data_IF_009669158091
#
_entry.id   IF_009669158091
#
_cell.length_a   1.000
_cell.length_b   1.000
_cell.length_c   1.000
_cell.angle_alpha   90.00
_cell.angle_beta   90.00
_cell.angle_gamma   90.00
#
_symmetry.space_group_name_H-M   'P 1'
#
loop_
_entity.id
_entity.type
_entity.pdbx_description
1 polymer ?
#
# COMPACT_ATOMS: atom_id res chain seq x y z
N UNK A 1 -10.07 3.26 23.08
CA UNK A 1 -8.72 4.13 23.89
C UNK A 1 -7.61 3.10 23.68
N UNK A 2 -6.48 2.96 23.22
CA UNK A 2 -5.15 1.93 22.97
C UNK A 2 -3.87 2.91 23.51
N UNK A 3 -3.01 2.32 23.77
CA UNK A 3 -1.98 2.54 24.27
C UNK A 3 -1.01 3.06 23.23
N UNK A 4 -0.61 4.60 23.24
CA UNK A 4 0.37 5.12 22.40
C UNK A 4 1.68 4.03 22.68
N UNK A 5 2.01 3.94 21.10
CA UNK A 5 3.21 3.06 20.68
C UNK A 5 4.58 3.62 21.09
N UNK A 6 4.80 5.08 21.52
CA UNK A 6 6.22 5.62 21.82
C UNK A 6 5.98 5.72 23.06
N UNK A 7 4.86 6.16 24.14
CA UNK A 7 5.20 6.30 25.44
C UNK A 7 4.29 5.52 26.34
N UNK A 8 3.47 4.80 25.86
CA UNK A 8 2.81 4.12 26.71
C UNK A 8 1.05 4.01 27.30
N UNK A 9 0.98 5.77 27.17
CA UNK A 9 -0.41 6.94 27.48
C UNK A 9 -1.58 6.21 26.69
N UNK A 10 -2.87 6.06 27.63
CA UNK A 10 -3.50 5.98 26.44
C UNK A 10 -4.21 7.28 25.51
N UNK A 11 -4.17 6.82 24.31
CA UNK A 11 -4.86 7.64 23.51
C UNK A 11 -6.47 7.14 22.81
N UNK A 12 -7.22 8.24 22.94
CA UNK A 12 -8.28 8.06 22.14
C UNK A 12 -7.97 7.70 20.48
N UNK A 13 -9.09 6.93 19.88
CA UNK A 13 -8.65 6.81 18.74
C UNK A 13 -8.83 7.89 17.62
N UNK A 14 -9.74 9.13 18.14
CA UNK A 14 -9.93 9.93 17.30
C UNK A 14 -8.60 11.39 17.51
N UNK A 15 -8.11 10.83 18.18
CA UNK A 15 -6.15 11.93 18.29
C UNK A 15 -5.05 10.76 16.83
N UNK A 16 -5.09 12.22 16.20
CA UNK A 16 -3.82 11.93 15.44
C UNK A 16 -2.29 11.60 15.91
N UNK A 17 -2.63 13.05 17.14
CA UNK A 17 -0.82 12.43 17.65
C UNK A 17 -1.44 11.95 19.38
N UNK A 18 0.01 12.10 20.02
CA UNK A 18 -0.71 11.10 21.16
C UNK A 18 -0.57 12.97 22.32
N UNK A 19 -1.59 12.74 23.11
CA UNK A 19 -1.35 13.92 23.94
C UNK A 19 -0.19 14.09 24.95
N UNK A 20 0.39 12.87 24.84
CA UNK A 20 1.31 13.06 26.21
C UNK A 20 2.94 13.28 25.49
N UNK A 21 2.80 12.11 24.13
CA UNK A 21 4.20 12.35 23.76
C UNK A 21 4.57 13.14 22.13
N UNK A 22 3.38 13.24 22.01
CA UNK A 22 2.99 14.01 20.47
C UNK A 22 3.35 13.32 19.52
N UNK A 23 3.86 11.89 19.57
CA UNK A 23 3.94 10.73 18.71
C UNK A 23 2.60 10.33 17.75
N UNK A 24 2.55 10.70 16.39
CA UNK A 24 1.38 10.19 15.31
C UNK A 24 0.63 8.98 15.70
N UNK A 25 -0.54 8.99 16.12
CA UNK A 25 -1.19 7.37 16.61
C UNK A 25 -1.48 6.60 14.97
N UNK A 26 -1.20 7.37 13.84
CA UNK A 26 -1.87 6.18 12.58
C UNK A 26 -0.27 6.57 12.03
N UNK A 27 0.20 5.01 12.35
CA UNK A 27 1.33 4.22 11.64
C UNK A 27 1.13 3.96 10.31
N UNK A 28 1.55 4.72 9.35
CA UNK A 28 1.50 4.44 8.05
C UNK A 28 3.14 4.54 7.16
N UNK A 29 3.35 3.47 6.29
CA UNK A 29 4.48 3.44 5.41
C UNK A 29 3.70 4.09 3.67
N UNK A 30 4.65 4.85 3.62
CA UNK A 30 4.32 6.00 2.31
C UNK A 30 5.39 5.33 1.10
N UNK A 31 5.07 5.35 0.50
CA UNK A 31 6.19 4.82 -1.33
C UNK A 31 5.80 5.57 -2.06
N UNK A 32 6.14 6.44 -3.29
CA UNK A 32 6.01 6.53 -4.64
C UNK A 32 6.85 6.14 -5.74
N UNK A 33 6.22 5.36 -6.49
CA UNK A 33 6.82 4.66 -7.57
C UNK A 33 6.37 5.71 -8.76
N UNK A 34 7.45 5.67 -9.44
CA UNK A 34 7.42 6.55 -11.01
C UNK A 34 6.57 5.83 -11.90
N UNK A 35 5.78 6.71 -12.54
CA UNK A 35 5.41 6.08 -13.77
C UNK A 35 5.75 5.71 -14.75
N UNK A 36 5.52 4.80 -15.53
CA UNK A 36 5.96 4.23 -16.85
C UNK A 36 5.81 5.65 -17.85
N UNK A 37 6.63 5.60 -18.76
CA UNK A 37 6.73 6.73 -19.77
C UNK A 37 5.72 7.06 -20.41
N UNK A 38 4.80 6.03 -20.61
CA UNK A 38 3.55 6.08 -21.18
C UNK A 38 2.87 7.16 -20.83
N UNK A 39 2.83 7.33 -19.52
CA UNK A 39 1.91 8.14 -18.44
C UNK A 39 3.05 9.35 -17.57
N UNK A 40 3.87 9.88 -18.40
CA UNK A 40 5.03 10.93 -17.80
C UNK A 40 4.65 11.95 -16.83
N UNK A 41 4.92 12.37 -16.45
CA UNK A 41 4.33 13.50 -15.29
C UNK A 41 3.35 12.88 -14.23
N UNK A 42 3.03 11.60 -14.16
CA UNK A 42 2.26 10.83 -13.01
C UNK A 42 3.19 10.21 -12.02
N UNK A 43 2.56 10.01 -10.83
CA UNK A 43 3.31 9.00 -9.78
C UNK A 43 2.00 8.47 -9.02
N UNK A 44 2.38 7.43 -8.78
CA UNK A 44 1.52 6.06 -8.03
C UNK A 44 2.11 6.53 -6.34
N UNK A 45 1.12 7.31 -5.36
CA UNK A 45 1.41 7.07 -4.30
C UNK A 45 0.90 5.83 -3.27
N UNK A 46 1.48 5.26 -2.87
CA UNK A 46 1.07 3.52 -2.00
C UNK A 46 1.40 4.24 -0.87
N UNK A 47 -0.02 4.19 0.43
CA UNK A 47 -0.06 4.36 1.77
C UNK A 47 -0.28 3.14 2.12
N UNK A 48 0.43 2.33 3.10
CA UNK A 48 -0.05 1.45 4.05
C UNK A 48 -0.78 1.91 5.33
N UNK A 49 -1.53 1.47 6.03
CA UNK A 49 -2.03 1.96 7.07
C UNK A 49 -2.02 0.81 7.96
N UNK A 50 -0.95 0.50 8.89
CA UNK A 50 -0.47 -0.73 9.83
C UNK A 50 -1.87 -0.98 10.68
N UNK A 51 -2.37 -0.17 11.25
CA UNK A 51 -3.54 -0.24 12.23
C UNK A 51 -4.89 -0.38 11.59
N UNK A 52 -4.96 0.33 10.40
CA UNK A 52 -6.80 0.10 9.86
C UNK A 52 -6.53 -0.29 9.03
N UNK A 53 -5.54 -1.78 8.83
CA UNK A 53 -5.69 -2.81 7.77
C UNK A 53 -6.12 -2.89 6.90
N UNK A 54 -5.90 -1.35 5.63
CA UNK A 54 -5.35 -1.07 4.66
C UNK A 54 -4.62 -0.44 4.36
N UNK A 55 -4.34 -0.40 2.18
CA UNK A 55 -3.24 0.11 1.32
C UNK A 55 -4.55 1.05 0.87
N UNK A 56 -4.17 2.18 0.41
CA UNK A 56 -5.34 3.10 -0.62
C UNK A 56 -3.27 3.80 -1.93
N UNK A 57 -4.22 3.26 -2.59
CA UNK A 57 -3.58 4.26 -3.72
C UNK A 57 -4.02 5.46 -4.39
N UNK A 58 -3.12 5.97 -4.51
CA UNK A 58 -3.63 7.80 -5.47
C UNK A 58 -2.57 8.05 -6.52
N UNK A 59 -3.46 8.24 -7.51
CA UNK A 59 -2.32 8.57 -8.42
C UNK A 59 -2.25 10.33 -8.39
N UNK A 60 -1.03 10.91 -8.56
CA UNK A 60 -0.51 12.21 -8.52
C UNK A 60 -0.19 12.88 -10.02
N UNK A 61 -0.59 13.80 -9.98
CA UNK A 61 -0.24 14.67 -11.51
C UNK A 61 1.05 15.27 -11.15
N UNK A 62 1.66 16.42 -11.68
CA UNK A 62 2.96 16.82 -12.32
C UNK A 62 2.48 18.20 -11.10
N UNK A 63 1.33 19.19 -11.26
CA UNK A 63 0.82 19.84 -9.92
C UNK A 63 1.08 19.68 -8.38
N UNK A 64 0.96 18.34 -8.14
CA UNK A 64 0.92 17.61 -6.29
C UNK A 64 -0.21 17.44 -6.62
N UNK A 65 -1.08 17.47 -7.23
CA UNK A 65 -2.72 17.11 -7.00
C UNK A 65 -2.94 15.76 -7.40
N UNK A 66 -3.63 14.63 -6.28
CA UNK A 66 -4.51 13.35 -6.05
C UNK A 66 -5.44 13.79 -7.25
N UNK A 67 -5.42 12.83 -8.62
CA UNK A 67 -5.94 12.75 -9.65
C UNK A 67 -7.14 11.64 -8.80
N UNK A 68 -6.93 10.77 -8.74
CA UNK A 68 -7.63 9.79 -8.09
C UNK A 68 -7.02 8.79 -6.69
N UNK A 69 -8.37 8.14 -6.58
CA UNK A 69 -7.26 7.13 -4.86
C UNK A 69 -8.48 5.98 -4.48
N UNK A 70 -8.12 5.65 -4.54
CA UNK A 70 -8.54 3.83 -3.99
C UNK A 70 -7.96 2.96 -2.76
N UNK A 71 -9.08 2.32 -1.75
CA UNK A 71 -8.35 2.04 -0.76
C UNK A 71 -8.64 0.91 -0.89
N UNK A 72 -7.57 -0.27 -0.83
CA UNK A 72 -7.89 -1.78 -0.92
C UNK A 72 -7.82 -2.60 0.56
N UNK A 73 -8.82 -3.21 0.84
CA UNK A 73 -8.38 -3.93 2.43
C UNK A 73 -7.34 -4.74 2.14
N UNK A 74 -7.12 -5.89 3.78
CA UNK A 74 -5.50 -6.88 3.74
C UNK A 74 -5.96 -7.57 2.82
N UNK A 75 -7.01 -8.42 2.13
CA UNK A 75 -7.01 -9.39 1.21
C UNK A 75 -7.08 -9.29 0.05
N UNK A 76 -7.39 -7.89 -0.70
CA UNK A 76 -7.44 -7.33 -1.64
C UNK A 76 -5.69 -6.71 -2.00
N UNK A 77 -5.42 -6.45 -1.38
CA UNK A 77 -3.82 -6.17 -1.39
C UNK A 77 -2.97 -7.07 -1.00
N UNK A 78 -3.29 -8.50 -0.68
CA UNK A 78 -2.59 -9.70 -0.86
C UNK A 78 -3.08 -9.99 -1.97
N UNK A 79 -4.15 -10.45 -2.22
CA UNK A 79 -4.11 -10.60 -4.00
C UNK A 79 -3.30 -9.66 -5.06
N UNK A 80 -3.25 -8.61 -4.93
CA UNK A 80 -2.50 -7.64 -5.58
C UNK A 80 -1.22 -7.96 -5.83
N UNK A 81 -0.60 -8.06 -4.44
CA UNK A 81 0.71 -8.59 -3.97
C UNK A 81 1.29 -9.78 -4.86
N UNK A 82 -0.17 -10.83 -4.69
CA UNK A 82 0.68 -11.84 -5.85
C UNK A 82 0.55 -11.80 -7.13
N UNK A 83 -0.61 -11.04 -7.44
CA UNK A 83 -0.50 -10.53 -9.31
C UNK A 83 0.81 -9.62 -9.68
N UNK A 84 1.72 -9.11 -9.05
CA UNK A 84 2.55 -8.31 -8.56
C UNK A 84 3.66 -9.45 -8.57
N UNK A 85 3.99 -10.39 -8.80
CA UNK A 85 5.09 -10.98 -8.07
C UNK A 85 5.68 -11.10 -9.07
N UNK A 86 6.87 -11.62 -9.30
CA UNK A 86 8.09 -11.68 -10.12
C UNK A 86 7.64 -12.10 -11.62
N UNK A 87 7.41 -11.54 -12.26
CA UNK A 87 7.60 -12.33 -13.98
C UNK A 87 8.14 -13.71 -13.83
N UNK A 88 9.20 -13.80 -13.58
CA UNK A 88 9.63 -14.71 -13.82
C UNK A 88 9.38 -16.57 -12.95
N UNK A 89 8.28 -15.90 -11.90
CA UNK A 89 8.18 -17.13 -11.53
C UNK A 89 6.47 -17.29 -11.55
N UNK A 90 6.33 -16.36 -12.26
CA UNK A 90 4.46 -16.68 -13.19
C UNK A 90 4.95 -17.21 -14.51
N UNK A 91 6.01 -17.15 -14.98
CA UNK A 91 6.32 -17.31 -16.18
C UNK A 91 7.01 -19.33 -16.13
N UNK A 92 7.62 -19.27 -15.06
CA UNK A 92 7.55 -20.83 -14.60
C UNK A 92 6.42 -21.34 -14.70
N UNK A 93 5.24 -21.00 -13.51
CA UNK A 93 3.94 -21.53 -13.56
C UNK A 93 3.54 -21.27 -14.74
N UNK A 94 3.59 -20.74 -15.48
CA UNK A 94 2.61 -21.19 -17.01
C UNK A 94 3.46 -21.62 -18.05
N UNK A 95 4.67 -22.24 -17.98
CA UNK A 95 5.25 -22.76 -19.15
C UNK A 95 5.40 -24.75 -18.26
N UNK A 96 4.91 -24.72 -17.00
CA UNK A 96 4.98 -26.16 -16.75
C UNK A 96 3.66 -26.55 -17.14
N UNK A 97 2.71 -25.15 -16.83
CA UNK A 97 0.92 -25.62 -17.56
C UNK A 97 0.66 -26.04 -18.66
N UNK A 98 2.15 -25.14 -19.70
CA UNK A 98 1.85 -25.50 -21.12
C UNK A 98 2.61 -26.93 -21.06
N UNK A 99 3.75 -27.38 -20.44
CA UNK A 99 4.22 -28.46 -20.62
C UNK A 99 3.21 -29.87 -20.44
N UNK A 100 2.80 -29.48 -19.31
CA UNK A 100 1.24 -30.73 -18.81
C UNK A 100 0.16 -30.46 -19.94
N UNK A 101 0.29 -29.76 -20.73
CA UNK A 101 -0.78 -30.01 -21.72
C UNK A 101 -0.01 -30.70 -23.35
N UNK A 102 1.41 -30.65 -23.27
CA UNK A 102 1.63 -30.99 -24.48
C UNK A 102 1.62 -32.42 -24.58
N UNK A 103 1.24 -33.04 -23.25
CA UNK A 103 0.68 -34.76 -23.46
C UNK A 103 -0.21 -35.15 -24.06
#
# INVERSE_FOLDING_TARGET
MAPCANCGGEVEERYRYCPWCAAPQRRKLVEFFRAHERDAGKALRVSRYLDERHVRFSVWDERGRAEAAVSLGEGEAERLTRFLGPLRQRQRTIDAFLETLRL
#
